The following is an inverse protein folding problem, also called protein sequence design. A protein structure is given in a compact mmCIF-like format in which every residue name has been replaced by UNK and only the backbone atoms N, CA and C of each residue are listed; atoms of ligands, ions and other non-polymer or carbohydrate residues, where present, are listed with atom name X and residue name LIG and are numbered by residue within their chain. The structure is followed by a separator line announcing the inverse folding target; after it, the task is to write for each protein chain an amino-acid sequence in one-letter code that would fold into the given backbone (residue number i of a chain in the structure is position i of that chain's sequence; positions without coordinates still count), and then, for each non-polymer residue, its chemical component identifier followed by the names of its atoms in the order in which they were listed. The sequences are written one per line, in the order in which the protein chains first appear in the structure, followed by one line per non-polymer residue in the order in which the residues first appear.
data_IF_558397546912
#
_entry.id   IF_558397546912
#
_cell.length_a   1.000
_cell.length_b   1.000
_cell.length_c   1.000
_cell.angle_alpha   90.00
_cell.angle_beta   90.00
_cell.angle_gamma   90.00
#
_symmetry.space_group_name_H-M   'P 1'
#
loop_
_entity.id
_entity.type
_entity.pdbx_description
1 polymer ?
#
# COMPACT_ATOMS: atom_id res chain seq x y z
N UNK A 1 23.60 -33.12 16.68
CA UNK A 1 22.86 -32.11 15.59
C UNK A 1 21.77 -31.31 15.94
N UNK A 2 22.09 -30.26 15.79
CA UNK A 2 20.74 -29.07 15.64
C UNK A 2 19.92 -29.38 14.45
N UNK A 3 18.57 -29.84 15.50
CA UNK A 3 17.48 -30.12 14.25
C UNK A 3 16.86 -29.11 14.20
N UNK A 4 16.14 -28.95 12.72
CA UNK A 4 15.29 -28.23 12.14
C UNK A 4 14.10 -27.60 12.60
N UNK A 5 13.94 -26.33 12.97
CA UNK A 5 12.92 -26.07 13.75
C UNK A 5 12.03 -25.27 13.04
N UNK A 6 10.80 -25.93 12.17
CA UNK A 6 9.81 -25.47 11.01
C UNK A 6 9.20 -24.56 11.36
N UNK A 7 8.38 -24.70 12.75
CA UNK A 7 7.33 -24.31 13.33
C UNK A 7 7.69 -22.34 13.38
N UNK A 8 9.17 -22.57 14.49
CA UNK A 8 9.80 -21.37 14.66
C UNK A 8 10.08 -20.72 13.28
N UNK A 9 10.74 -21.27 12.13
CA UNK A 9 10.92 -20.58 10.88
C UNK A 9 9.50 -19.68 10.60
N UNK A 10 8.55 -20.92 10.14
CA UNK A 10 7.43 -20.06 10.02
C UNK A 10 6.84 -18.94 10.43
N UNK A 11 6.81 -19.13 11.58
CA UNK A 11 6.10 -18.05 12.63
C UNK A 11 6.86 -16.52 12.71
N UNK A 12 8.27 -16.71 12.53
CA UNK A 12 9.56 -15.55 11.98
C UNK A 12 8.82 -15.11 10.68
N UNK A 13 8.83 -16.15 9.63
CA UNK A 13 8.98 -15.84 8.39
C UNK A 13 7.42 -14.94 8.00
N UNK A 14 6.66 -15.33 8.47
CA UNK A 14 5.02 -14.58 8.36
C UNK A 14 5.10 -13.27 9.46
N UNK A 15 6.00 -13.14 10.42
CA UNK A 15 6.02 -12.38 11.10
C UNK A 15 6.43 -10.91 10.47
N UNK A 16 7.73 -11.13 9.56
CA UNK A 16 8.03 -10.43 8.72
C UNK A 16 7.45 -10.42 7.07
N UNK A 17 6.43 -11.13 7.32
CA UNK A 17 5.87 -11.02 5.74
C UNK A 17 6.61 -11.51 4.42
N UNK A 18 7.42 -12.40 4.87
CA UNK A 18 8.20 -12.88 4.15
C UNK A 18 9.31 -11.93 3.53
N UNK A 19 9.22 -10.74 3.94
CA UNK A 19 10.58 -9.84 3.52
C UNK A 19 11.35 -10.07 4.28
N UNK A 20 12.29 -10.54 3.82
CA UNK A 20 13.97 -10.88 4.08
C UNK A 20 14.89 -9.96 4.91
N UNK A 21 14.70 -8.50 4.49
CA UNK A 21 15.64 -7.62 5.20
C UNK A 21 14.89 -7.53 6.60
N UNK A 22 13.49 -7.58 7.13
CA UNK A 22 13.01 -7.53 8.16
C UNK A 22 13.60 -9.05 8.90
N UNK A 23 13.07 -10.29 8.54
CA UNK A 23 13.89 -11.32 8.89
C UNK A 23 15.12 -11.04 9.49
N UNK A 24 16.42 -10.53 8.48
CA UNK A 24 17.45 -10.56 8.84
C UNK A 24 18.03 -9.51 10.43
N UNK A 25 16.60 -8.08 9.79
CA UNK A 25 17.13 -7.00 10.86
C UNK A 25 16.83 -7.63 12.58
N UNK A 26 15.71 -8.16 12.15
CA UNK A 26 14.77 -8.29 13.55
C UNK A 26 14.83 -9.79 13.85
N UNK A 27 15.28 -10.42 13.16
CA UNK A 27 15.74 -12.12 13.81
C UNK A 27 16.41 -12.95 13.62
N UNK A 28 17.46 -12.42 12.35
CA UNK A 28 18.54 -12.92 11.63
C UNK A 28 19.21 -13.90 12.44
N UNK A 29 19.73 -13.97 13.49
CA UNK A 29 20.77 -15.21 14.18
C UNK A 29 19.65 -15.69 15.01
N UNK A 30 18.62 -15.69 15.05
CA UNK A 30 17.14 -17.23 15.80
C UNK A 30 16.69 -17.57 14.49
N UNK A 31 16.15 -16.91 13.08
CA UNK A 31 16.10 -17.25 12.24
C UNK A 31 17.49 -18.53 11.63
N UNK A 32 18.07 -17.92 11.31
CA UNK A 32 19.25 -18.92 10.98
C UNK A 32 19.61 -20.09 11.16
N UNK A 33 18.73 -20.39 12.71
CA UNK A 33 19.10 -21.65 13.55
C UNK A 33 18.13 -22.57 13.36
N UNK A 34 17.10 -21.96 12.48
CA UNK A 34 15.98 -22.88 12.47
C UNK A 34 15.98 -23.79 11.35
N UNK A 35 17.05 -23.42 9.99
CA UNK A 35 17.82 -24.02 9.19
C UNK A 35 16.54 -24.32 8.08
N UNK A 36 15.76 -23.36 7.70
CA UNK A 36 14.88 -23.63 6.60
C UNK A 36 15.46 -23.63 5.90
N UNK A 37 14.83 -24.76 4.96
CA UNK A 37 15.03 -24.90 3.45
C UNK A 37 14.53 -24.26 2.49
N UNK A 38 15.43 -23.22 1.81
CA UNK A 38 14.52 -22.69 0.02
C UNK A 38 13.18 -22.36 -0.40
N UNK A 39 12.87 -23.94 -0.36
CA UNK A 39 11.44 -24.71 -0.70
C UNK A 39 10.50 -24.21 0.51
N UNK A 40 10.74 -24.28 1.35
CA UNK A 40 9.71 -24.14 2.20
C UNK A 40 9.05 -22.33 2.53
N UNK A 41 10.35 -21.70 2.25
CA UNK A 41 10.56 -20.16 1.97
C UNK A 41 9.69 -19.80 0.67
N UNK A 42 9.79 -20.81 -0.50
CA UNK A 42 8.61 -20.26 -1.84
C UNK A 42 7.23 -20.58 -0.88
N UNK A 43 7.08 -21.72 -0.83
CA UNK A 43 5.83 -22.22 0.01
C UNK A 43 5.06 -20.96 0.78
N UNK A 44 5.41 -20.53 1.33
CA UNK A 44 5.35 -19.79 2.58
C UNK A 44 5.01 -18.03 1.80
N UNK A 45 5.86 -18.09 0.92
CA UNK A 45 5.86 -16.68 0.29
C UNK A 45 4.66 -16.56 -0.63
N UNK A 46 4.26 -17.29 -1.29
CA UNK A 46 3.15 -17.41 -2.07
C UNK A 46 1.67 -17.63 -0.98
N UNK A 47 1.64 -18.42 0.37
CA UNK A 47 1.09 -18.46 1.24
C UNK A 47 0.60 -17.15 1.59
N UNK A 48 1.88 -16.39 1.75
CA UNK A 48 1.51 -14.46 2.38
C UNK A 48 1.21 -13.51 1.34
N UNK A 49 1.56 -13.54 0.12
CA UNK A 49 1.21 -13.22 -1.13
C UNK A 49 0.08 -13.18 -1.19
N UNK A 50 -0.81 -14.77 -1.73
CA UNK A 50 -2.39 -14.86 -1.65
C UNK A 50 -3.36 -14.08 -0.55
N UNK A 51 -2.86 -14.42 0.87
CA UNK A 51 -3.43 -13.55 1.93
C UNK A 51 -3.29 -11.69 1.77
N UNK A 52 -2.40 -11.57 1.56
CA UNK A 52 -1.97 -9.72 1.19
C UNK A 52 -2.93 -9.34 -0.37
N UNK A 53 -3.19 -10.44 -1.25
CA UNK A 53 -3.99 -9.99 -2.36
C UNK A 53 -5.26 -10.31 -1.74
N UNK A 54 -6.30 -11.08 -1.17
CA UNK A 54 -7.02 -10.99 -0.62
C UNK A 54 -7.61 -9.88 0.42
N UNK A 55 -6.37 -9.60 0.99
CA UNK A 55 -6.73 -8.54 2.31
C UNK A 55 -7.08 -7.09 1.40
N UNK A 56 -5.89 -7.09 0.28
CA UNK A 56 -6.00 -5.99 -0.47
C UNK A 56 -7.18 -5.54 -0.91
N UNK A 57 -7.99 -6.64 -1.56
CA UNK A 57 -9.05 -6.63 -2.37
C UNK A 57 -10.42 -6.26 -1.59
N UNK A 58 -10.26 -6.98 -0.06
CA UNK A 58 -11.29 -6.77 0.42
C UNK A 58 -11.44 -5.58 1.66
N UNK A 59 -10.51 -4.78 1.57
CA UNK A 59 -10.46 -3.61 2.62
C UNK A 59 -9.99 -2.29 1.72
N UNK A 60 -10.30 -1.32 2.11
CA UNK A 60 -10.34 -0.10 1.53
C UNK A 60 -9.36 0.97 2.73
N UNK A 61 -9.09 2.18 1.84
CA UNK A 61 -8.61 2.89 3.04
C UNK A 61 -6.96 2.54 2.81
N UNK A 62 -6.34 3.29 4.47
CA UNK A 62 -5.53 3.06 4.89
C UNK A 62 -5.04 1.64 5.38
N UNK A 63 -6.27 0.50 5.61
CA UNK A 63 -5.93 -0.90 5.69
C UNK A 63 -5.38 -1.54 4.21
N UNK A 64 -6.29 -1.16 3.18
CA UNK A 64 -5.44 -1.64 2.19
C UNK A 64 -4.47 -1.53 1.41
N UNK A 65 -3.47 0.34 1.79
CA UNK A 65 -3.05 0.59 1.89
C UNK A 65 -1.62 0.19 2.33
N UNK A 66 -1.55 -0.43 3.56
CA UNK A 66 -0.64 -1.05 4.73
C UNK A 66 -0.40 -2.34 3.62
N UNK A 67 -1.54 -3.19 3.73
CA UNK A 67 -1.54 -4.82 2.79
C UNK A 67 -0.59 -4.30 1.82
N UNK A 68 -0.91 -3.60 0.68
CA UNK A 68 -0.35 -3.24 -0.21
C UNK A 68 1.49 -2.75 -0.17
N UNK A 69 1.26 -2.21 0.93
CA UNK A 69 2.95 -2.00 0.68
C UNK A 69 4.04 -3.77 1.34
N UNK A 70 3.13 -3.95 2.01
CA UNK A 70 3.73 -5.19 2.63
C UNK A 70 4.20 -6.06 1.44
N UNK A 71 3.10 -6.08 0.12
CA UNK A 71 3.13 -7.06 -0.96
C UNK A 71 4.19 -6.41 -1.70
N UNK A 72 4.20 -5.36 -2.10
CA UNK A 72 5.16 -4.54 -3.00
C UNK A 72 6.49 -4.74 -2.68
N UNK A 73 7.14 -5.32 -0.94
CA UNK A 73 8.05 -5.24 -0.81
C UNK A 73 8.71 -6.61 -0.53
N UNK A 74 8.05 -7.67 -1.98
CA UNK A 74 8.13 -9.31 -1.90
C UNK A 74 7.58 -9.31 -2.94
N UNK A 75 7.24 -8.18 -3.81
CA UNK A 75 7.41 -8.65 -5.25
C UNK A 75 8.26 -8.13 -5.91
N UNK A 76 8.38 -8.46 -7.46
CA UNK A 76 9.13 -7.82 -8.57
C UNK A 76 8.79 -5.87 -8.74
N UNK A 77 10.08 -5.37 -8.75
CA UNK A 77 9.13 -3.98 -8.99
C UNK A 77 8.33 -3.74 -10.05
N UNK A 78 8.71 -4.93 -11.21
CA UNK A 78 8.03 -4.25 -12.29
C UNK A 78 6.00 -4.59 -11.73
N UNK A 79 5.72 -5.80 -10.87
CA UNK A 79 4.52 -6.06 -10.67
C UNK A 79 4.57 -5.20 -9.69
N UNK A 80 5.54 -4.39 -8.73
CA UNK A 80 4.80 -3.37 -7.72
C UNK A 80 4.22 -2.04 -9.00
N UNK A 81 5.12 -1.92 -9.72
CA UNK A 81 4.86 -0.67 -10.59
C UNK A 81 2.97 -0.94 -10.79
N UNK A 82 3.46 -1.91 -11.81
CA UNK A 82 1.63 -2.62 -12.66
C UNK A 82 0.74 -2.56 -11.75
N UNK A 83 0.89 -2.88 -10.00
CA UNK A 83 0.23 -2.89 -9.17
C UNK A 83 -0.68 -1.65 -9.10
N UNK A 84 0.47 -0.70 -8.58
CA UNK A 84 0.30 0.46 -8.11
C UNK A 84 -0.47 1.50 -9.38
N UNK A 85 -0.33 1.47 -10.77
CA UNK A 85 -0.82 2.01 -11.78
C UNK A 85 -2.05 1.23 -12.06
N UNK A 86 -2.65 -0.40 -11.57
CA UNK A 86 -3.70 -0.37 -11.41
C UNK A 86 -4.70 -0.30 -10.99
N UNK A 87 -4.53 0.45 -9.30
CA UNK A 87 -5.19 1.67 -8.30
C UNK A 87 -5.15 2.56 -8.37
N UNK A 88 -4.24 3.36 -9.41
CA UNK A 88 -4.79 4.92 -9.52
C UNK A 88 -5.68 5.23 -10.51
N UNK A 89 -6.22 3.54 -11.43
CA UNK A 89 -6.91 3.80 -12.36
C UNK A 89 -8.81 3.54 -11.36
N UNK A 90 -8.54 2.96 -10.16
CA UNK A 90 -9.76 2.67 -9.40
C UNK A 90 -10.13 4.23 -8.72
N UNK A 91 -11.47 4.34 -8.56
CA UNK A 91 -12.07 5.12 -7.41
C UNK A 91 -11.27 5.43 -6.41
N UNK A 92 -10.49 5.35 -6.03
CA UNK A 92 -9.83 5.90 -4.92
C UNK A 92 -10.05 7.43 -4.04
N UNK A 93 -10.52 7.02 -2.41
CA UNK A 93 -10.27 8.48 -1.56
C UNK A 93 -8.89 9.01 -2.29
N UNK A 94 -9.56 10.51 -1.84
CA UNK A 94 -8.65 11.35 -1.84
C UNK A 94 -6.59 10.58 -1.07
N UNK A 95 -6.95 10.06 0.21
CA UNK A 95 -5.77 10.06 1.11
C UNK A 95 -5.10 8.37 0.15
N UNK A 96 -5.66 7.84 -0.08
CA UNK A 96 -5.04 6.35 -0.51
C UNK A 96 -4.91 6.92 -1.94
N UNK A 97 -5.39 7.62 -2.94
CA UNK A 97 -4.49 8.96 -3.87
C UNK A 97 -3.59 8.77 -4.29
N UNK A 98 -3.13 9.53 -2.63
CA UNK A 98 -1.93 10.44 -2.76
C UNK A 98 -0.83 9.20 -2.27
N UNK A 99 -1.53 8.53 -1.27
CA UNK A 99 -0.18 7.25 -0.98
C UNK A 99 0.20 6.48 -2.10
N UNK A 100 -0.93 5.98 -2.99
CA UNK A 100 -0.45 5.60 -4.02
C UNK A 100 0.32 6.28 -4.97
N UNK A 101 0.39 7.79 -5.33
CA UNK A 101 0.66 8.77 -6.30
C UNK A 101 1.95 9.16 -5.45
N UNK A 102 2.56 9.00 -4.45
CA UNK A 102 3.98 9.25 -3.29
C UNK A 102 4.76 7.75 -3.95
N UNK A 103 4.03 6.88 -3.79
CA UNK A 103 4.81 5.27 -4.33
C UNK A 103 4.84 5.03 -5.53
N UNK A 104 3.98 5.90 -6.27
CA UNK A 104 4.46 5.11 -8.27
C UNK A 104 6.02 6.56 -8.47
N UNK A 105 5.93 7.65 -7.38
CA UNK A 105 7.26 8.45 -7.31
C UNK A 105 8.46 7.83 -6.77
N UNK A 106 8.33 6.73 -6.08
CA UNK A 106 9.41 6.07 -5.79
C UNK A 106 10.17 5.24 -6.49
N UNK A 107 8.79 4.32 -6.58
CA UNK A 107 9.56 3.39 -7.85
C UNK A 107 9.49 4.06 -9.21
N UNK A 108 9.26 4.98 -9.72
CA UNK A 108 9.96 6.02 -10.63
C UNK A 108 11.27 6.40 -10.70
N UNK A 109 11.44 6.74 -9.45
CA UNK A 109 13.18 6.68 -9.24
C UNK A 109 14.21 5.95 -9.66
N UNK A 110 13.52 4.78 -9.86
CA UNK A 110 14.59 3.82 -9.61
C UNK A 110 14.23 3.30 -11.44
N UNK A 111 13.01 3.72 -12.28
CA UNK A 111 13.43 3.22 -13.44
C UNK A 111 13.48 4.48 -14.46
N UNK A 112 13.37 5.71 -13.71
CA UNK A 112 13.25 6.86 -14.67
C UNK A 112 12.07 6.95 -16.03
N UNK A 113 11.46 6.25 -15.76
CA UNK A 113 10.23 6.16 -16.99
C UNK A 113 9.16 7.39 -17.17
N UNK A 114 9.15 8.06 -18.31
CA UNK A 114 8.31 8.92 -18.83
C UNK A 114 6.85 8.98 -18.93
N UNK A 115 7.09 7.98 -19.01
CA UNK A 115 5.00 6.87 -18.89
C UNK A 115 4.46 7.04 -17.67
N UNK A 116 5.70 6.78 -16.82
CA UNK A 116 5.07 6.69 -15.17
C UNK A 116 4.88 8.43 -14.69
N UNK A 117 5.84 9.30 -15.35
CA UNK A 117 6.17 10.71 -14.57
C UNK A 117 4.52 11.53 -15.73
N UNK A 118 4.41 11.04 -16.59
CA UNK A 118 2.83 11.49 -16.97
C UNK A 118 2.35 10.78 -16.22
N UNK A 119 2.14 9.60 -15.52
CA UNK A 119 0.65 9.36 -14.86
C UNK A 119 0.85 9.80 -13.98
N UNK A 120 2.01 10.10 -13.35
CA UNK A 120 2.65 10.61 -11.94
C UNK A 120 1.34 12.61 -11.77
N UNK A 121 1.54 12.75 -12.81
CA UNK A 121 1.29 14.40 -13.04
C UNK A 121 0.00 14.04 -13.30
N UNK A 122 -0.43 13.79 -14.03
CA UNK A 122 -2.32 13.47 -13.94
C UNK A 122 -2.71 13.29 -12.42
N UNK A 123 -2.45 12.47 -11.75
CA UNK A 123 -2.90 12.20 -10.49
C UNK A 123 -2.74 13.53 -9.52
N UNK A 124 -1.26 14.13 -9.51
CA UNK A 124 -1.00 15.47 -9.00
C UNK A 124 -2.54 16.29 -9.28
N UNK A 125 -3.07 16.31 -10.74
CA UNK A 125 -3.39 17.41 -10.86
C UNK A 125 -5.11 17.24 -10.53
N UNK A 126 -5.59 15.98 -10.38
CA UNK A 126 -6.65 15.13 -9.74
C UNK A 126 -6.53 15.63 -7.67
N UNK A 127 -5.46 15.63 -7.59
CA UNK A 127 -5.42 16.36 -5.92
C UNK A 127 -5.93 17.20 -5.99
N UNK A 128 -5.02 18.31 -6.63
CA UNK A 128 -5.08 19.37 -6.66
C UNK A 128 -6.31 20.04 -7.03
N UNK A 129 -7.40 19.29 -7.91
CA UNK A 129 -8.85 20.01 -8.19
C UNK A 129 -9.30 19.61 -6.76
N UNK A 130 -9.04 18.03 -6.58
CA UNK A 130 -10.01 17.78 -4.64
C UNK A 130 -9.38 18.86 -3.55
N UNK A 131 -8.63 19.49 -4.01
CA UNK A 131 -8.16 20.77 -3.05
C UNK A 131 -8.90 21.98 -2.98
N UNK A 132 -8.87 22.49 -4.40
CA UNK A 132 -10.03 23.57 -4.83
C UNK A 132 -11.23 23.68 -4.68
N UNK A 133 -12.00 22.59 -5.13
CA UNK A 133 -13.44 22.31 -4.32
C UNK A 133 -13.52 22.06 -2.93
N UNK A 134 -12.68 21.79 -2.36
CA UNK A 134 -13.21 21.94 -1.17
C UNK A 134 -13.17 22.84 -0.45
N UNK A 135 -11.90 23.87 -0.88
CA UNK A 135 -12.01 25.07 -0.60
C UNK A 135 -12.50 26.09 -0.95
N UNK A 136 -12.93 25.70 -2.35
CA UNK A 136 -14.58 26.70 -2.82
C UNK A 136 -15.71 26.69 -2.01
N UNK A 137 -16.02 25.14 -1.06
CA UNK A 137 -17.05 24.52 -0.23
C UNK A 137 -17.22 25.19 0.52
N UNK A 138 -15.82 25.10 1.28
CA UNK A 138 -15.83 25.68 2.63
C UNK A 138 -16.04 27.08 2.66
N UNK A 139 -15.37 28.03 2.03
CA UNK A 139 -15.93 29.30 1.89
C UNK A 139 -17.03 29.90 1.69
N UNK A 140 -17.78 28.68 0.98
CA UNK A 140 -19.76 28.83 0.55
C UNK A 140 -19.64 28.33 2.17
N UNK A 141 -19.15 27.87 2.71
CA UNK A 141 -20.07 27.29 4.21
C UNK A 141 -19.84 28.85 5.39
N UNK A 142 -18.43 29.01 5.67
CA UNK A 142 -17.80 29.86 5.99
C UNK A 142 -18.93 31.45 5.60
N UNK A 143 -19.59 31.54 4.80
CA UNK A 143 -19.96 33.13 4.21
C UNK A 143 -21.95 32.69 4.65
N UNK A 144 -21.98 31.39 4.97
CA UNK A 144 -23.53 31.09 5.13
C UNK A 144 -24.00 31.19 6.54
N UNK A 145 -25.21 31.76 6.54
CA UNK A 145 -25.40 31.84 7.91
C UNK A 145 -25.99 30.65 8.59
N UNK A 146 -25.67 30.51 9.81
CA UNK A 146 -26.40 29.50 10.58
C UNK A 146 -27.52 28.78 10.30
N UNK A 147 -28.91 29.28 10.24
CA UNK A 147 -29.98 28.29 9.28
C UNK A 147 -29.57 27.96 8.80
N UNK A 148 -29.08 28.50 7.26
CA UNK A 148 -29.13 28.03 5.87
C UNK A 148 -27.94 27.05 6.02
N UNK A 149 -27.25 26.45 6.62
CA UNK A 149 -26.51 25.63 6.76
C UNK A 149 -26.99 24.42 7.56
N UNK A 150 -28.03 24.66 8.49
CA UNK A 150 -28.89 23.69 9.06
C UNK A 150 -29.95 23.30 8.17
N UNK A 151 -30.62 23.95 7.41
CA UNK A 151 -31.27 23.71 6.76
C UNK A 151 -30.56 22.76 5.26
N UNK A 152 -29.76 22.98 4.79
CA UNK A 152 -29.25 21.99 4.08
C UNK A 152 -28.10 20.77 4.67
N UNK A 153 -28.03 20.92 5.74
CA UNK A 153 -27.76 19.81 6.61
C UNK A 153 -28.64 18.98 6.20
N UNK A 154 -29.85 18.94 6.81
CA UNK A 154 -31.38 18.55 6.60
C UNK A 154 -31.82 17.70 4.96
N UNK A 155 -31.15 17.92 3.95
CA UNK A 155 -31.29 17.91 2.52
C UNK A 155 -30.29 16.82 2.34
N UNK A 156 -29.49 16.35 3.08
CA UNK A 156 -28.41 15.67 3.00
C UNK A 156 -28.91 13.84 3.74
#
# INVERSE_FOLDING_TARGET
MAVMNIELGKKIFFKCYGNAFGIQREYGKEYKKCKIPRKYEIEWLDEIKNQLYEAINNSSGNKRYSNFIKLCDIISLNAAIELTCKFLETNLDYFERLLYTEYLKLLNKKVNSHELLKKINENKFILKNNINLVKKDSKLYITLKEREIEERIKRL
#
